data_IF_888910569738
#
_entry.id   IF_888910569738
#
_cell.length_a   1.000
_cell.length_b   1.000
_cell.length_c   1.000
_cell.angle_alpha   90.00
_cell.angle_beta   90.00
_cell.angle_gamma   90.00
#
_symmetry.space_group_name_H-M   'P 1'
#
loop_
_entity.id
_entity.type
_entity.pdbx_description
1 polymer ?
#
# COMPACT_ATOMS: atom_id res chain seq x y z
N UNK A 1 -37.22 -19.08 20.80
CA UNK A 1 -35.94 -18.43 19.83
C UNK A 1 -36.54 -16.95 19.62
N UNK A 2 -35.95 -16.27 20.26
CA UNK A 2 -35.60 -14.88 20.42
C UNK A 2 -35.10 -14.30 19.18
N UNK A 3 -35.39 -13.30 18.43
CA UNK A 3 -34.70 -13.03 16.76
C UNK A 3 -35.50 -11.77 17.00
N UNK A 4 -34.58 -10.34 16.75
CA UNK A 4 -34.24 -9.24 16.56
C UNK A 4 -35.90 -9.27 14.97
N UNK A 5 -36.67 -8.10 15.54
CA UNK A 5 -37.64 -7.79 14.28
C UNK A 5 -37.17 -7.08 12.68
N UNK A 6 -35.89 -6.85 12.96
CA UNK A 6 -35.26 -6.80 11.89
C UNK A 6 -35.01 -7.58 11.04
N UNK A 7 -34.91 -9.04 11.65
CA UNK A 7 -34.64 -10.11 10.70
C UNK A 7 -35.34 -10.91 10.45
N UNK A 8 -36.57 -10.75 10.85
CA UNK A 8 -38.18 -11.51 10.24
C UNK A 8 -38.41 -10.37 8.97
N UNK A 9 -38.56 -11.43 8.04
CA UNK A 9 -39.27 -10.27 7.11
C UNK A 9 -40.67 -11.95 6.85
N UNK A 10 -41.92 -10.92 6.67
CA UNK A 10 -42.95 -11.16 6.32
C UNK A 10 -43.58 -11.20 5.02
N UNK A 11 -43.46 -12.05 4.35
CA UNK A 11 -44.03 -12.15 2.94
C UNK A 11 -45.43 -12.86 2.97
N UNK A 12 -46.82 -12.20 2.35
CA UNK A 12 -48.11 -12.41 3.22
C UNK A 12 -48.25 -13.39 3.96
N UNK A 13 -48.34 -15.10 4.04
CA UNK A 13 -48.93 -16.08 4.82
C UNK A 13 -47.22 -16.79 5.45
N UNK A 14 -46.04 -16.49 4.92
CA UNK A 14 -44.73 -16.96 4.93
C UNK A 14 -44.10 -15.90 5.55
N UNK A 15 -43.24 -16.54 6.53
CA UNK A 15 -42.86 -15.85 7.81
C UNK A 15 -40.91 -16.21 7.90
N UNK A 16 -40.12 -15.23 6.92
CA UNK A 16 -38.48 -15.57 6.65
C UNK A 16 -37.74 -15.38 7.51
N UNK A 17 -36.76 -15.80 8.35
CA UNK A 17 -36.38 -15.07 9.48
C UNK A 17 -34.89 -15.18 9.14
N UNK A 18 -34.06 -14.00 8.72
CA UNK A 18 -32.50 -13.70 8.26
C UNK A 18 -31.79 -14.25 9.68
N UNK A 19 -31.02 -15.22 9.99
CA UNK A 19 -29.90 -15.45 11.07
C UNK A 19 -29.17 -15.35 10.88
N UNK A 20 -27.71 -14.89 11.09
CA UNK A 20 -26.42 -14.63 10.93
C UNK A 20 -25.21 -16.09 11.34
N UNK A 21 -24.60 -16.49 10.95
CA UNK A 21 -23.99 -17.81 9.84
C UNK A 21 -23.66 -18.36 11.47
N UNK A 22 -22.55 -17.40 12.06
CA UNK A 22 -22.15 -17.54 13.53
C UNK A 22 -22.28 -16.95 14.91
N UNK A 23 -24.16 -17.24 14.87
CA UNK A 23 -24.69 -16.21 16.05
C UNK A 23 -25.31 -17.95 17.41
N UNK A 24 -25.27 -17.24 18.21
CA UNK A 24 -25.60 -18.18 19.06
C UNK A 24 -27.36 -18.02 19.31
N UNK A 25 -28.14 -18.79 18.90
CA UNK A 25 -29.80 -18.80 18.95
C UNK A 25 -30.44 -19.25 20.38
N UNK A 26 -31.06 -18.58 21.56
CA UNK A 26 -31.96 -19.09 22.69
C UNK A 26 -33.37 -19.84 22.15
N UNK A 27 -33.63 -21.25 22.06
CA UNK A 27 -34.60 -21.91 22.01
C UNK A 27 -35.38 -21.65 23.59
N UNK A 28 -37.05 -21.66 23.37
CA UNK A 28 -37.48 -21.62 24.33
C UNK A 28 -38.73 -22.54 24.16
N UNK A 29 -39.20 -23.55 25.09
CA UNK A 29 -39.87 -24.65 25.45
C UNK A 29 -41.10 -24.21 25.08
N UNK A 30 -42.56 -24.52 25.08
CA UNK A 30 -43.82 -24.35 24.88
C UNK A 30 -44.40 -23.43 25.86
N UNK A 31 -43.63 -23.68 27.01
CA UNK A 31 -44.20 -23.07 28.42
C UNK A 31 -43.18 -21.40 28.15
N UNK A 32 -42.56 -21.24 27.17
CA UNK A 32 -41.68 -20.02 27.62
C UNK A 32 -40.42 -19.87 28.05
N UNK A 33 -39.71 -21.18 28.63
CA UNK A 33 -39.04 -21.39 29.37
C UNK A 33 -37.23 -21.38 28.31
N UNK A 34 -36.17 -21.72 29.20
CA UNK A 34 -35.34 -21.77 28.21
C UNK A 34 -35.32 -23.04 28.00
N UNK A 35 -34.93 -23.63 26.77
CA UNK A 35 -35.29 -25.42 26.40
C UNK A 35 -33.37 -25.50 26.15
N UNK A 36 -32.96 -24.28 25.06
CA UNK A 36 -31.26 -24.59 24.98
C UNK A 36 -30.96 -23.58 24.34
N UNK A 37 -29.32 -23.61 24.34
CA UNK A 37 -28.46 -22.43 23.22
C UNK A 37 -27.75 -23.39 22.52
N UNK A 38 -28.13 -22.63 20.77
CA UNK A 38 -27.81 -23.72 19.91
C UNK A 38 -26.66 -22.34 18.67
N UNK A 39 -25.95 -22.94 17.97
CA UNK A 39 -25.33 -22.43 17.04
C UNK A 39 -26.56 -22.15 15.88
N UNK A 40 -26.54 -20.84 15.07
CA UNK A 40 -27.12 -21.19 13.80
C UNK A 40 -27.00 -22.50 12.55
N UNK A 41 -25.71 -22.69 12.62
CA UNK A 41 -25.71 -24.26 12.18
C UNK A 41 -26.43 -25.49 12.84
N UNK A 42 -26.42 -25.16 14.10
CA UNK A 42 -27.18 -26.16 15.04
C UNK A 42 -28.85 -26.49 14.86
N UNK A 43 -29.42 -25.00 14.06
CA UNK A 43 -30.44 -25.30 13.89
C UNK A 43 -30.93 -25.99 12.46
N UNK A 44 -30.23 -26.45 11.94
CA UNK A 44 -30.61 -27.07 10.04
C UNK A 44 -30.89 -28.39 11.00
N UNK A 45 -31.08 -28.76 12.29
CA UNK A 45 -31.61 -30.14 13.10
C UNK A 45 -33.19 -29.87 12.98
N UNK A 46 -33.69 -28.85 13.14
CA UNK A 46 -34.78 -28.63 12.56
C UNK A 46 -35.63 -27.82 11.68
N UNK A 47 -34.86 -27.28 10.72
CA UNK A 47 -35.24 -26.49 9.54
C UNK A 47 -34.49 -26.72 8.75
N UNK A 48 -34.21 -26.39 6.97
CA UNK A 48 -34.38 -27.16 6.00
C UNK A 48 -32.53 -26.08 6.11
N UNK A 49 -31.59 -26.60 5.64
CA UNK A 49 -30.65 -26.16 5.23
C UNK A 49 -30.63 -25.12 3.91
N UNK A 50 -30.40 -23.98 3.59
CA UNK A 50 -30.24 -22.91 2.89
C UNK A 50 -29.33 -23.51 1.58
N UNK A 51 -29.81 -23.64 0.59
CA UNK A 51 -29.42 -24.28 -0.51
C UNK A 51 -28.45 -22.94 -1.30
N UNK A 52 -27.40 -22.95 -0.46
CA UNK A 52 -25.78 -21.77 -1.03
C UNK A 52 -25.39 -22.40 -1.80
N UNK A 53 -25.40 -23.46 -2.45
CA UNK A 53 -24.71 -24.18 -4.29
C UNK A 53 -25.62 -23.36 -4.89
N UNK A 54 -27.79 -23.15 -5.11
CA UNK A 54 -28.60 -22.94 -5.68
C UNK A 54 -28.40 -21.78 -6.08
N UNK A 55 -27.64 -20.85 -5.26
CA UNK A 55 -27.41 -19.21 -6.09
C UNK A 55 -26.70 -18.95 -6.82
N UNK A 56 -25.81 -19.78 -7.25
CA UNK A 56 -25.19 -19.80 -8.29
C UNK A 56 -25.11 -20.52 -9.45
N UNK A 57 -26.82 -21.18 -9.72
CA UNK A 57 -27.43 -21.62 -10.54
C UNK A 57 -28.48 -21.05 -11.02
N UNK A 58 -29.04 -19.82 -10.43
CA UNK A 58 -30.71 -19.10 -10.76
C UNK A 58 -30.35 -18.39 -11.78
N UNK A 59 -30.57 -19.17 -13.05
CA UNK A 59 -30.25 -18.57 -14.47
C UNK A 59 -31.67 -17.69 -15.00
N UNK A 60 -32.50 -16.97 -14.20
CA UNK A 60 -33.42 -16.47 -14.01
C UNK A 60 -33.32 -14.87 -13.65
N UNK A 61 -31.73 -14.88 -12.55
CA UNK A 61 -31.43 -13.29 -11.97
C UNK A 61 -31.69 -12.57 -13.18
N UNK A 62 -32.30 -11.19 -13.45
CA UNK A 62 -31.80 -10.23 -14.62
C UNK A 62 -30.00 -10.22 -13.90
N UNK A 63 -29.20 -9.99 -15.09
CA UNK A 63 -28.13 -9.80 -14.73
C UNK A 63 -27.62 -8.65 -14.23
N UNK A 64 -28.14 -7.37 -13.77
CA UNK A 64 -27.67 -6.53 -12.86
C UNK A 64 -27.94 -6.69 -11.58
N UNK A 65 -28.84 -8.06 -10.88
CA UNK A 65 -29.11 -8.28 -9.67
C UNK A 65 -28.08 -9.61 -9.23
N UNK A 66 -27.41 -10.24 -10.31
CA UNK A 66 -26.10 -10.43 -10.17
C UNK A 66 -24.80 -9.85 -9.30
N UNK A 67 -24.80 -8.84 -10.56
CA UNK A 67 -23.81 -7.77 -10.34
C UNK A 67 -24.00 -7.29 -8.40
N UNK A 68 -25.19 -6.45 -8.35
CA UNK A 68 -25.36 -6.61 -7.26
C UNK A 68 -25.22 -6.51 -6.28
N UNK A 69 -25.65 -8.63 -5.92
CA UNK A 69 -25.67 -8.95 -5.17
C UNK A 69 -23.70 -9.30 -4.99
N UNK A 70 -22.76 -9.76 -5.85
CA UNK A 70 -21.44 -9.55 -5.75
C UNK A 70 -21.63 -8.50 -5.36
N UNK A 71 -21.07 -7.23 -5.44
CA UNK A 71 -21.25 -6.00 -5.08
C UNK A 71 -20.89 -5.74 -3.56
N UNK A 72 -22.29 -6.64 -3.39
CA UNK A 72 -22.63 -6.58 -1.35
C UNK A 72 -21.63 -7.47 -1.04
N UNK A 73 -21.52 -8.68 -1.54
CA UNK A 73 -20.89 -9.72 -1.23
C UNK A 73 -19.03 -8.72 -0.98
N UNK A 74 -18.74 -8.43 -1.75
CA UNK A 74 -17.67 -7.72 -1.73
C UNK A 74 -17.51 -6.33 -0.62
N UNK A 75 -18.63 -6.26 -0.31
CA UNK A 75 -18.47 -4.83 0.33
C UNK A 75 -18.84 -5.09 1.62
N UNK A 76 -19.35 -6.34 2.12
CA UNK A 76 -19.16 -7.45 3.22
C UNK A 76 -18.17 -8.12 3.96
N UNK A 77 -17.41 -8.63 2.76
CA UNK A 77 -15.89 -8.80 2.61
C UNK A 77 -14.96 -7.72 3.28
N UNK A 78 -14.81 -6.61 2.52
CA UNK A 78 -14.65 -5.75 2.63
C UNK A 78 -14.75 -4.53 4.31
N UNK A 79 -15.95 -4.61 4.62
CA UNK A 79 -16.25 -4.45 6.38
C UNK A 79 -15.56 -5.57 7.69
N UNK A 80 -15.58 -6.99 7.07
CA UNK A 80 -15.06 -7.97 7.38
C UNK A 80 -13.38 -7.67 7.72
N UNK A 81 -12.95 -7.17 6.87
CA UNK A 81 -11.29 -7.24 6.89
C UNK A 81 -11.18 -5.93 7.77
N UNK A 82 -11.98 -4.93 7.52
CA UNK A 82 -11.92 -3.23 8.42
C UNK A 82 -12.24 -4.07 9.65
N UNK A 83 -12.61 -4.98 10.32
CA UNK A 83 -13.27 -5.10 11.39
C UNK A 83 -11.98 -5.58 11.84
N UNK A 84 -10.97 -6.89 11.13
CA UNK A 84 -10.46 -7.40 11.87
C UNK A 84 -8.66 -6.58 11.82
N UNK A 85 -8.65 -5.79 11.27
CA UNK A 85 -7.93 -4.55 11.27
C UNK A 85 -8.11 -3.15 12.17
N UNK A 86 -9.26 -3.38 12.90
CA UNK A 86 -9.84 -2.44 13.81
C UNK A 86 -9.24 -3.05 15.34
N UNK A 87 -9.63 -4.69 15.18
CA UNK A 87 -9.58 -5.17 16.55
C UNK A 87 -8.19 -5.49 16.66
N UNK A 88 -7.33 -6.27 15.57
CA UNK A 88 -5.58 -6.14 15.81
C UNK A 88 -5.49 -4.74 16.05
N UNK A 89 -5.42 -3.84 15.44
CA UNK A 89 -4.81 -2.49 15.59
C UNK A 89 -5.02 -1.91 17.67
N UNK A 90 -6.48 -2.32 18.05
CA UNK A 90 -6.57 -2.02 19.07
C UNK A 90 -6.27 -3.04 20.43
N UNK A 91 -5.69 -4.06 19.87
CA UNK A 91 -5.14 -5.47 20.88
C UNK A 91 -3.68 -5.08 21.09
N UNK A 92 -2.82 -4.28 19.77
CA UNK A 92 -1.85 -4.82 19.79
C UNK A 92 -1.19 -3.30 19.96
N UNK A 93 -1.62 -2.26 19.48
CA UNK A 93 -1.61 -0.52 19.87
C UNK A 93 -1.59 -0.58 21.22
N UNK A 94 -2.26 -1.03 22.10
CA UNK A 94 -2.65 -0.68 23.39
C UNK A 94 -1.63 -1.45 24.11
N UNK A 95 -0.67 -2.31 23.36
CA UNK A 95 0.42 -2.92 24.35
C UNK A 95 1.83 -1.96 23.27
N UNK A 96 1.94 -1.73 22.24
CA UNK A 96 3.03 -1.42 21.74
C UNK A 96 2.92 0.49 21.70
N UNK A 97 2.19 1.00 22.54
CA UNK A 97 2.29 2.61 22.55
C UNK A 97 1.71 3.30 21.61
N UNK A 98 1.04 2.55 20.53
CA UNK A 98 0.70 3.32 19.35
C UNK A 98 2.17 3.04 17.94
N UNK A 99 3.01 2.05 18.06
CA UNK A 99 3.55 1.79 16.85
C UNK A 99 3.09 0.74 16.37
N UNK A 100 2.38 0.98 14.62
CA UNK A 100 2.37 -0.15 14.29
C UNK A 100 3.12 -0.77 13.91
N UNK A 101 4.76 -0.75 13.65
CA UNK A 101 5.83 -1.66 13.61
C UNK A 101 6.32 -2.75 14.65
N UNK A 102 6.24 -1.85 15.55
CA UNK A 102 6.86 -2.36 16.59
C UNK A 102 5.19 -3.94 16.97
N UNK A 103 4.70 -3.32 16.71
CA UNK A 103 2.68 -4.12 16.84
C UNK A 103 3.14 -5.54 15.86
N UNK A 104 3.78 -5.36 14.66
CA UNK A 104 3.96 -6.47 13.96
C UNK A 104 4.86 -7.28 14.39
N UNK A 105 6.20 -6.75 14.50
CA UNK A 105 7.06 -7.18 15.25
C UNK A 105 7.14 -8.26 16.36
N UNK A 106 5.92 -7.65 17.53
CA UNK A 106 5.55 -8.50 18.56
C UNK A 106 4.68 -9.53 18.05
N UNK A 107 3.80 -9.53 17.37
CA UNK A 107 3.06 -10.11 17.00
C UNK A 107 3.21 -11.34 15.81
N UNK A 108 4.38 -11.29 15.50
CA UNK A 108 5.17 -11.89 14.39
C UNK A 108 5.94 -12.78 15.72
N UNK A 109 6.57 -12.06 16.75
CA UNK A 109 7.47 -12.79 17.92
C UNK A 109 5.98 -14.06 18.09
N UNK A 110 5.33 -13.25 18.41
CA UNK A 110 4.52 -14.95 19.60
C UNK A 110 3.87 -15.44 18.85
N UNK A 111 3.82 -15.58 17.16
CA UNK A 111 3.36 -16.00 16.51
C UNK A 111 4.31 -17.45 16.08
N UNK A 112 5.63 -16.54 16.25
CA UNK A 112 6.85 -18.33 16.33
C UNK A 112 6.67 -18.76 17.69
N UNK A 113 6.66 -18.08 18.81
CA UNK A 113 6.95 -18.54 20.14
C UNK A 113 5.91 -19.85 20.35
N UNK A 114 4.15 -19.35 20.13
CA UNK A 114 3.35 -20.49 20.10
C UNK A 114 3.20 -21.18 18.88
N UNK A 115 3.77 -21.20 17.88
CA UNK A 115 4.03 -22.55 17.40
C UNK A 115 5.19 -23.25 17.36
N UNK A 116 6.56 -22.97 18.23
CA UNK A 116 7.30 -23.61 18.87
C UNK A 116 6.46 -24.49 19.54
N UNK A 117 5.94 -23.98 20.87
CA UNK A 117 5.04 -24.36 21.48
C UNK A 117 4.11 -26.03 21.34
N UNK A 118 3.15 -25.48 20.10
CA UNK A 118 2.62 -26.00 19.57
C UNK A 118 3.33 -27.29 19.00
N UNK A 119 4.18 -27.32 18.27
CA UNK A 119 5.23 -28.38 17.70
C UNK A 119 5.44 -29.01 19.07
N UNK A 120 5.90 -28.40 20.10
CA UNK A 120 6.58 -29.50 20.93
C UNK A 120 5.32 -30.33 21.86
N UNK A 121 4.32 -29.60 21.94
CA UNK A 121 2.58 -30.58 22.46
C UNK A 121 2.20 -31.24 21.76
N UNK A 122 2.64 -31.18 20.30
CA UNK A 122 2.17 -32.41 18.95
C UNK A 122 3.12 -33.32 19.38
N UNK A 123 4.62 -33.48 19.41
CA UNK A 123 5.14 -34.17 19.81
C UNK A 123 4.98 -35.09 20.92
N UNK A 124 4.70 -34.33 22.06
CA UNK A 124 4.21 -35.24 23.79
C UNK A 124 3.07 -35.76 23.54
N UNK A 125 2.32 -35.29 22.58
CA UNK A 125 1.00 -36.11 22.28
C UNK A 125 0.87 -36.92 21.46
N UNK A 126 1.83 -37.49 20.41
CA UNK A 126 2.10 -38.40 19.57
C UNK A 126 3.14 -39.27 20.43
N UNK A 127 4.30 -38.76 20.91
CA UNK A 127 4.98 -39.55 22.16
C UNK A 127 3.86 -40.83 23.15
N UNK A 128 2.74 -39.54 23.36
CA UNK A 128 2.02 -40.50 24.63
C UNK A 128 1.27 -41.66 23.79
N UNK A 129 0.41 -41.28 22.56
CA UNK A 129 -0.51 -42.29 21.70
C UNK A 129 1.01 -43.46 21.30
N UNK A 130 1.65 -43.06 21.34
CA UNK A 130 2.85 -44.24 20.79
C UNK A 130 3.07 -45.25 22.10
N UNK A 131 3.51 -44.68 23.04
CA UNK A 131 3.84 -45.21 24.24
C UNK A 131 3.11 -46.00 24.75
N UNK A 132 1.42 -45.68 24.72
CA UNK A 132 0.30 -46.22 25.20
C UNK A 132 0.09 -45.87 26.71
N UNK A 133 1.09 -44.58 27.27
CA UNK A 133 1.55 -44.24 29.06
C UNK A 133 0.67 -43.34 29.14
N UNK A 134 -0.99 -43.27 28.56
CA UNK A 134 -1.90 -42.38 29.00
C UNK A 134 -2.79 -42.88 30.23
N UNK A 135 -1.66 -42.74 31.35
CA UNK A 135 -2.21 -43.33 33.03
C UNK A 135 -2.83 -41.62 33.59
N UNK A 136 -3.94 -41.12 33.35
CA UNK A 136 -5.17 -40.47 33.63
C UNK A 136 -5.71 -39.27 32.89
N UNK A 137 -5.44 -39.44 31.56
CA UNK A 137 -6.46 -38.67 30.68
C UNK A 137 -5.25 -37.46 30.30
N UNK A 138 -3.79 -37.85 30.11
CA UNK A 138 -2.84 -36.49 29.97
C UNK A 138 -3.34 -36.24 28.51
N UNK A 139 -3.49 -37.39 27.58
CA UNK A 139 -3.61 -37.20 26.05
C UNK A 139 -4.54 -36.04 25.79
N UNK A 140 -5.95 -36.20 26.58
CA UNK A 140 -7.16 -35.62 26.27
C UNK A 140 -6.96 -34.35 26.70
N UNK A 141 -6.45 -33.63 28.51
CA UNK A 141 -5.82 -32.40 28.54
C UNK A 141 -4.99 -31.88 27.20
N UNK A 142 -4.12 -32.77 26.54
CA UNK A 142 -3.56 -32.20 25.57
C UNK A 142 -4.00 -32.06 24.31
N UNK A 143 -4.73 -32.92 23.66
CA UNK A 143 -5.72 -32.48 22.69
C UNK A 143 -6.43 -31.32 22.89
N UNK A 144 -7.19 -30.66 24.08
CA UNK A 144 -7.65 -30.04 24.40
C UNK A 144 -6.59 -28.79 24.09
N UNK A 145 -5.61 -28.65 24.91
CA UNK A 145 -4.48 -27.76 24.89
C UNK A 145 -4.00 -27.22 22.92
N UNK A 146 -4.01 -28.45 22.46
CA UNK A 146 -3.54 -28.34 20.95
C UNK A 146 -4.98 -27.63 20.54
N UNK A 147 -5.93 -28.15 20.45
CA UNK A 147 -7.14 -26.95 19.90
C UNK A 147 -7.36 -25.79 20.15
N UNK A 148 -7.35 -25.71 21.66
CA UNK A 148 -6.42 -24.09 22.02
C UNK A 148 -5.32 -22.97 21.47
N UNK A 149 -4.53 -23.62 21.29
CA UNK A 149 -3.08 -23.28 20.98
C UNK A 149 -3.30 -23.05 19.31
N UNK A 150 -3.99 -24.11 18.51
CA UNK A 150 -4.21 -24.22 17.19
C UNK A 150 -4.94 -23.10 17.07
N UNK A 151 -5.99 -22.18 17.99
CA UNK A 151 -7.24 -21.23 17.50
C UNK A 151 -6.30 -19.88 17.61
N UNK A 152 -5.51 -20.13 19.09
CA UNK A 152 -4.67 -18.60 18.61
C UNK A 152 -3.51 -18.57 17.69
N UNK A 153 -2.81 -19.74 17.07
CA UNK A 153 -2.20 -19.35 16.14
C UNK A 153 -2.97 -19.09 14.61
N UNK A 154 -4.61 -19.40 14.62
CA UNK A 154 -5.18 -18.89 14.13
C UNK A 154 -5.20 -17.47 13.99
N UNK A 155 -5.83 -17.20 14.92
CA UNK A 155 -6.04 -15.61 15.26
C UNK A 155 -4.93 -14.58 15.50
N UNK A 156 -3.63 -15.25 15.08
CA UNK A 156 -2.00 -14.80 15.66
C UNK A 156 -1.94 -14.41 13.53
N UNK A 157 -2.26 -15.50 13.26
CA UNK A 157 -2.15 -15.16 11.82
C UNK A 157 -3.00 -14.10 11.04
N UNK A 158 -3.97 -14.43 11.73
CA UNK A 158 -5.34 -12.77 11.31
C UNK A 158 -4.58 -11.60 11.50
N UNK A 159 -4.57 -11.50 13.08
CA UNK A 159 -3.66 -10.55 13.51
C UNK A 159 -2.42 -9.98 12.68
N UNK A 160 -1.58 -10.35 12.53
CA UNK A 160 0.12 -10.50 11.30
C UNK A 160 -0.51 -9.95 10.18
N UNK A 161 -1.46 -10.56 9.23
CA UNK A 161 -2.04 -10.27 8.26
C UNK A 161 -2.68 -8.82 7.98
N UNK A 162 -3.55 -8.09 8.84
CA UNK A 162 -3.93 -7.03 8.88
C UNK A 162 -3.55 -6.31 9.84
N UNK A 163 -2.43 -6.28 10.53
CA UNK A 163 -1.49 -5.25 10.71
C UNK A 163 -0.39 -5.02 9.81
N UNK A 164 0.11 -5.93 8.83
CA UNK A 164 0.91 -6.06 7.57
C UNK A 164 0.08 -5.43 6.40
N UNK A 165 -1.47 -5.43 6.26
CA UNK A 165 -2.13 -4.51 5.81
C UNK A 165 -2.44 -2.38 5.97
N UNK A 166 -2.24 -2.88 7.35
CA UNK A 166 -2.51 -1.46 8.06
C UNK A 166 -1.11 -0.91 8.10
N UNK A 167 0.27 -1.47 7.85
CA UNK A 167 1.70 -0.86 7.81
C UNK A 167 1.66 -0.71 5.91
N UNK A 168 1.28 -1.27 5.22
CA UNK A 168 1.08 -0.95 3.80
C UNK A 168 0.10 0.26 2.99
N UNK A 169 -0.65 0.50 3.81
CA UNK A 169 -1.71 1.77 3.85
C UNK A 169 -1.50 2.68 4.21
N UNK A 170 -0.62 2.92 5.49
CA UNK A 170 0.01 3.81 6.57
C UNK A 170 1.51 4.57 5.34
N UNK A 171 1.92 3.10 4.61
CA UNK A 171 2.99 3.83 3.90
C UNK A 171 2.51 4.53 2.70
N UNK A 172 1.63 4.08 2.48
CA UNK A 172 0.58 4.44 0.72
C UNK A 172 0.28 6.23 1.29
N UNK A 173 -0.45 6.16 2.11
CA UNK A 173 -0.87 8.05 2.58
C UNK A 173 0.02 8.49 3.00
N UNK A 174 1.46 8.04 4.03
CA UNK A 174 2.58 8.87 3.79
C UNK A 174 2.93 9.54 2.96
N UNK A 175 3.42 8.72 1.57
CA UNK A 175 3.43 8.81 0.04
C UNK A 175 2.60 9.85 -0.49
N UNK A 176 1.61 9.26 -0.56
CA UNK A 176 0.56 10.68 -1.26
C UNK A 176 0.25 11.71 -0.40
N UNK A 177 0.50 11.82 0.93
CA UNK A 177 1.04 13.48 1.46
C UNK A 177 1.88 13.64 1.47
N UNK A 178 3.36 13.38 1.02
CA UNK A 178 4.42 13.97 0.72
C UNK A 178 4.16 14.36 -0.83
N UNK A 179 3.53 13.98 -1.57
CA UNK A 179 3.52 14.44 -3.12
C UNK A 179 2.58 15.59 -3.06
N UNK A 180 1.61 15.54 -2.59
CA UNK A 180 0.18 16.71 -2.25
C UNK A 180 1.21 18.02 -1.55
N UNK A 181 2.35 17.62 -1.05
CA UNK A 181 2.80 18.69 0.06
C UNK A 181 3.83 19.42 -0.86
N UNK A 182 3.93 18.68 -1.53
CA UNK A 182 5.68 18.79 -2.77
C UNK A 182 5.03 19.63 -3.67
N UNK A 183 3.64 19.13 -4.21
CA UNK A 183 3.04 20.00 -5.35
C UNK A 183 3.03 21.36 -5.26
N UNK A 184 1.90 21.17 -3.67
CA UNK A 184 1.36 22.46 -2.74
C UNK A 184 3.02 23.77 -2.96
N UNK A 185 3.82 23.28 -2.88
CA UNK A 185 5.58 23.47 -2.26
C UNK A 185 5.52 24.09 -3.41
N UNK A 186 5.85 22.93 -4.59
CA UNK A 186 5.75 23.86 -6.12
C UNK A 186 5.26 25.22 -6.44
N UNK A 187 3.76 24.69 -6.26
CA UNK A 187 3.13 26.36 -6.33
C UNK A 187 2.55 27.17 -6.08
N UNK A 188 3.33 27.18 -4.71
CA UNK A 188 3.81 28.87 -4.31
C UNK A 188 5.03 29.01 -4.79
N UNK A 189 5.93 28.07 -5.11
CA UNK A 189 7.15 28.82 -5.82
C UNK A 189 6.73 29.36 -7.21
N UNK A 190 6.37 28.54 -7.69
CA UNK A 190 5.68 29.54 -9.64
C UNK A 190 4.84 30.11 -9.23
N UNK A 191 3.78 30.46 -7.91
CA UNK A 191 3.49 31.94 -7.91
C UNK A 191 3.77 32.92 -7.65
N UNK A 192 5.06 32.59 -6.79
CA UNK A 192 6.25 33.52 -6.57
C UNK A 192 7.19 34.13 -7.96
N UNK A 193 7.40 33.29 -8.38
CA UNK A 193 7.65 33.36 -9.69
C UNK A 193 6.78 34.30 -10.96
N UNK A 194 5.53 34.18 -10.65
CA UNK A 194 4.79 34.71 -11.91
C UNK A 194 4.64 35.94 -11.32
N UNK A 195 4.26 36.13 -9.79
CA UNK A 195 4.10 37.49 -9.21
C UNK A 195 5.47 38.16 -9.51
N UNK A 196 6.78 37.90 -9.42
CA UNK A 196 8.11 38.51 -10.02
C UNK A 196 7.96 38.82 -11.11
N UNK A 197 7.61 38.04 -12.10
CA UNK A 197 7.42 38.26 -13.82
C UNK A 197 6.46 39.30 -13.90
N UNK A 198 5.55 39.44 -13.21
CA UNK A 198 4.30 40.05 -13.49
C UNK A 198 4.34 41.68 -12.65
N UNK A 199 5.51 41.80 -11.56
CA UNK A 199 6.06 43.21 -11.39
C UNK A 199 7.12 43.75 -12.15
N UNK A 200 7.76 42.73 -12.31
CA UNK A 200 8.98 43.48 -13.57
C UNK A 200 8.42 44.22 -15.35
N UNK A 201 6.95 43.27 -15.83
CA UNK A 201 6.32 43.99 -16.63
C UNK A 201 6.06 44.82 -16.14
N UNK A 202 5.22 45.65 -14.71
CA UNK A 202 4.64 46.90 -14.44
C UNK A 202 5.59 47.71 -14.51
N UNK A 203 6.90 47.47 -14.21
CA UNK A 203 8.01 48.01 -14.10
C UNK A 203 8.74 48.84 -15.34
N UNK A 204 8.47 47.99 -16.20
CA UNK A 204 8.52 48.07 -17.83
C UNK A 204 7.37 49.27 -18.29
N UNK A 205 6.34 48.74 -17.87
CA UNK A 205 5.69 49.45 -18.66
C UNK A 205 4.73 50.89 -18.12
N UNK A 206 5.28 51.09 -17.16
CA UNK A 206 5.90 52.36 -16.17
C UNK A 206 6.92 52.96 -17.00
N UNK A 207 8.13 52.78 -16.74
CA UNK A 207 9.62 53.05 -18.01
C UNK A 207 8.78 53.82 -19.18
N UNK A 208 7.71 52.76 -19.83
CA UNK A 208 7.69 53.14 -21.42
C UNK A 208 6.45 54.40 -21.37
N UNK A 209 6.17 54.53 -20.64
CA UNK A 209 5.53 55.80 -20.34
C UNK A 209 5.91 57.42 -20.44
N UNK A 210 7.39 57.28 -20.28
CA UNK A 210 8.12 58.47 -20.12
C UNK A 210 9.15 58.69 -21.34
N UNK A 211 8.96 57.80 -22.69
CA UNK A 211 9.36 57.98 -23.56
C UNK A 211 8.73 59.68 -24.29
N UNK A 212 8.79 60.56 -23.79
CA UNK A 212 8.34 62.11 -24.55
C UNK A 212 9.27 61.23 -26.26
N UNK A 213 8.40 62.22 -27.33
CA UNK A 213 8.83 62.16 -28.59
C UNK A 213 10.07 62.86 -29.64
N UNK A 214 11.15 63.34 -28.20
CA UNK A 214 12.09 64.28 -28.74
C UNK A 214 13.54 62.79 -28.29
N UNK A 215 13.02 61.61 -27.39
CA UNK A 215 14.04 60.70 -27.24
C UNK A 215 14.48 59.44 -28.66
N UNK A 216 13.62 59.27 -29.34
CA UNK A 216 13.59 58.35 -30.31
C UNK A 216 14.64 59.07 -31.43
N UNK A 217 15.17 60.59 -31.86
CA UNK A 217 15.95 60.82 -32.55
C UNK A 217 17.32 60.41 -31.77
N UNK A 218 17.43 60.13 -30.56
CA UNK A 218 18.98 60.09 -29.89
C UNK A 218 19.20 58.72 -29.90
N UNK A 219 18.80 57.85 -30.27
CA UNK A 219 18.62 56.38 -30.39
C UNK A 219 19.66 55.63 -31.69
N UNK A 220 18.96 56.35 -32.64
CA UNK A 220 19.66 55.88 -33.92
C UNK A 220 20.95 56.59 -34.41
N UNK A 221 21.73 57.47 -33.63
CA UNK A 221 22.59 58.36 -33.30
C UNK A 221 23.73 57.02 -32.79
N UNK A 222 23.14 56.41 -31.67
CA UNK A 222 24.04 55.95 -30.53
C UNK A 222 24.37 54.49 -31.19
N UNK A 223 23.01 53.61 -31.71
CA UNK A 223 23.53 52.62 -32.91
C UNK A 223 24.88 52.52 -33.53
N UNK A 224 24.69 54.10 -34.27
CA UNK A 224 25.69 53.49 -35.50
C UNK A 224 27.30 54.02 -34.60
N UNK A 225 26.81 54.43 -33.50
CA UNK A 225 28.64 54.83 -32.22
C UNK A 225 29.26 53.51 -31.96
N UNK A 226 28.32 52.48 -31.95
CA UNK A 226 28.34 51.33 -30.38
C UNK A 226 28.52 50.14 -31.66
N UNK A 227 28.26 50.45 -33.11
CA UNK A 227 28.94 49.23 -34.37
C UNK A 227 30.21 49.72 -34.56
N UNK A 228 30.79 50.47 -33.71
CA UNK A 228 31.91 50.76 -34.82
C UNK A 228 33.17 50.51 -33.87
N UNK A 229 32.72 50.67 -32.34
CA UNK A 229 33.53 50.44 -31.36
C UNK A 229 33.59 49.10 -30.70
N UNK A 230 32.10 47.68 -31.67
CA UNK A 230 32.37 46.69 -31.38
C UNK A 230 33.42 46.14 -32.57
N UNK A 231 33.30 46.42 -33.89
CA UNK A 231 34.51 46.04 -34.56
C UNK A 231 36.11 46.12 -34.06
N UNK A 232 36.71 47.34 -33.45
CA UNK A 232 37.75 47.84 -33.15
C UNK A 232 37.98 46.35 -32.10
N UNK A 233 36.91 46.13 -31.36
CA UNK A 233 37.44 45.59 -29.89
C UNK A 233 37.23 43.89 -30.62
N UNK A 234 37.10 43.15 -31.64
CA UNK A 234 37.11 42.46 -32.28
C UNK A 234 38.65 41.82 -32.56
N UNK A 235 39.65 42.52 -33.42
CA UNK A 235 40.65 42.75 -33.79
C UNK A 235 41.75 42.78 -32.80
N UNK A 236 41.70 43.22 -31.53
CA UNK A 236 42.57 42.96 -30.49
C UNK A 236 42.82 42.30 -29.49
N UNK A 237 41.78 41.42 -29.21
CA UNK A 237 41.53 39.54 -28.38
C UNK A 237 41.59 38.69 -29.50
N UNK A 238 42.66 38.59 -30.12
CA UNK A 238 43.43 37.06 -30.32
C UNK A 238 44.27 36.90 -29.29
N UNK A 239 44.65 36.50 -28.58
CA UNK A 239 45.57 36.41 -27.42
C UNK A 239 44.79 35.38 -26.71
N UNK A 240 44.85 34.19 -27.34
CA UNK A 240 44.99 32.87 -26.23
C UNK A 240 43.68 32.11 -26.35
N UNK A 241 44.04 31.33 -27.25
CA UNK A 241 43.43 29.56 -26.50
C UNK A 241 42.14 29.20 -25.64
N UNK A 242 40.79 28.78 -26.71
CA UNK A 242 39.87 27.60 -25.86
C UNK A 242 38.92 27.41 -26.36
N UNK A 243 38.37 27.96 -27.59
CA UNK A 243 37.41 26.60 -28.04
C UNK A 243 36.18 26.75 -27.14
N UNK A 244 35.23 27.10 -27.70
CA UNK A 244 33.94 27.15 -28.29
C UNK A 244 34.09 25.57 -28.45
N UNK A 245 33.19 24.91 -27.67
CA UNK A 245 32.82 23.61 -28.67
C UNK A 245 31.37 23.43 -28.00
N UNK A 246 30.49 23.34 -29.42
CA UNK A 246 28.69 23.88 -29.49
C UNK A 246 28.60 21.75 -28.65
N UNK A 247 28.98 21.21 -27.52
CA UNK A 247 28.41 20.22 -27.33
C UNK A 247 27.67 20.35 -26.44
N UNK A 248 26.22 19.07 -26.43
CA UNK A 248 25.39 19.12 -25.92
C UNK A 248 25.55 18.74 -24.68
N UNK A 249 24.74 18.84 -23.53
CA UNK A 249 25.25 17.81 -22.07
C UNK A 249 25.26 16.36 -22.15
N UNK A 250 24.80 15.78 -23.37
CA UNK A 250 24.82 14.58 -23.07
C UNK A 250 26.08 13.79 -23.74
N UNK A 251 26.45 14.60 -24.72
CA UNK A 251 28.55 14.67 -25.20
C UNK A 251 29.19 14.79 -24.18
N UNK A 252 28.60 15.62 -23.57
CA UNK A 252 29.53 15.95 -21.90
C UNK A 252 29.62 14.97 -21.31
N UNK A 253 28.77 14.35 -20.98
CA UNK A 253 28.47 12.93 -20.13
C UNK A 253 29.06 11.69 -20.60
N UNK A 254 29.07 11.88 -21.83
CA UNK A 254 30.09 10.32 -22.57
C UNK A 254 31.37 10.77 -22.55
N UNK A 255 31.53 11.88 -22.78
CA UNK A 255 33.31 12.15 -22.97
C UNK A 255 33.76 12.39 -21.65
N UNK A 256 32.83 12.45 -20.60
CA UNK A 256 33.36 12.21 -19.03
C UNK A 256 33.31 10.83 -18.26
N UNK A 257 32.56 10.09 -19.20
CA UNK A 257 32.25 8.71 -18.73
C UNK A 257 33.72 7.81 -19.76
N UNK A 258 33.70 8.30 -20.95
CA UNK A 258 35.16 7.80 -21.38
C UNK A 258 36.74 8.67 -20.73
N UNK A 259 36.47 9.25 -19.84
CA UNK A 259 37.65 9.98 -19.40
C UNK A 259 37.88 8.98 -18.29
N UNK A 260 37.04 8.30 -17.79
CA UNK A 260 37.16 7.51 -16.43
C UNK A 260 37.10 6.41 -16.68
N UNK A 261 36.88 6.03 -18.20
CA UNK A 261 37.76 4.36 -18.37
C UNK A 261 38.49 4.48 -18.78
N UNK A 262 39.46 5.45 -19.33
CA UNK A 262 41.07 5.65 -19.52
C UNK A 262 41.46 5.58 -18.25
N UNK A 263 41.18 6.36 -17.32
CA UNK A 263 41.65 6.50 -16.15
C UNK A 263 41.71 5.50 -15.26
N UNK A 264 40.74 4.07 -15.10
CA UNK A 264 40.49 2.85 -14.97
C UNK A 264 41.43 1.81 -15.67
N UNK A 265 42.37 2.21 -16.16
CA UNK A 265 43.16 1.64 -17.48
C UNK A 265 42.37 0.41 -17.87
N UNK A 266 40.96 0.31 -18.36
CA UNK A 266 40.50 -0.79 -18.86
C UNK A 266 40.31 0.08 -20.57
N UNK A 267 41.79 -0.31 -21.24
CA UNK A 267 41.64 0.03 -23.13
C UNK A 267 42.89 -0.63 -23.51
N UNK A 268 43.73 -1.79 -23.35
CA UNK A 268 44.36 -2.45 -24.21
C UNK A 268 44.72 -3.94 -23.92
N UNK A 269 44.02 -4.76 -24.67
CA UNK A 269 44.02 -6.08 -24.68
C UNK A 269 43.80 -5.87 -26.81
N UNK A 270 44.45 -5.55 -27.25
CA UNK A 270 44.57 -5.82 -28.60
C UNK A 270 45.20 -7.25 -29.06
N UNK A 271 44.42 -8.21 -29.49
CA UNK A 271 45.43 -8.93 -29.70
C UNK A 271 45.86 -8.52 -30.67
N UNK A 272 47.33 -9.34 -30.49
CA UNK A 272 47.72 -9.91 -31.58
C UNK A 272 48.94 -11.08 -31.25
N UNK A 273 48.99 -12.35 -31.75
CA UNK A 273 50.04 -13.25 -32.25
C UNK A 273 50.62 -14.17 -30.79
N UNK A 274 50.21 -15.30 -30.84
CA UNK A 274 51.29 -16.76 -30.78
C UNK A 274 50.85 -17.53 -31.42
N UNK A 275 51.59 -18.31 -32.15
CA UNK A 275 51.34 -18.99 -33.40
C UNK A 275 51.63 -20.36 -32.57
N UNK A 276 50.92 -21.72 -33.13
CA UNK A 276 51.07 -22.95 -32.52
C UNK A 276 52.45 -23.46 -32.75
N UNK A 277 52.60 -24.91 -31.39
CA UNK A 277 52.98 -25.88 -31.80
C UNK A 277 52.46 -27.13 -31.33
N UNK A 278 52.08 -27.55 -32.53
CA UNK A 278 51.87 -29.23 -32.39
C UNK A 278 52.89 -30.05 -32.71
N UNK A 279 53.06 -31.22 -31.96
CA UNK A 279 54.19 -32.17 -31.77
C UNK A 279 54.58 -32.01 -30.47
#
# INVERSE_FOLDING_TARGET
MTVAKKQVVRHGRSVRIYLPVDDRHVLADRKGNLAATVTTGGLYKWFAEPDMSGLSKQKDMKTGEVTQVKTWREALGDLRELQERVNAKSRWLSRTGGDIDQALVQATGRLAETRIGFQAKLVAATDLMANGDDLGGNLAVLQADLRITEREIHQLKNDVRALTALTREESKMSIADKIERGVAARRRTEARSAEEIAQRQRYADQAGDRETPGHLVARDGEADAQEVRVEDQRHDRDGGTGRDTGVTLRERIEAEVQRRREARGEGLDSGDDRGGRSR
#
